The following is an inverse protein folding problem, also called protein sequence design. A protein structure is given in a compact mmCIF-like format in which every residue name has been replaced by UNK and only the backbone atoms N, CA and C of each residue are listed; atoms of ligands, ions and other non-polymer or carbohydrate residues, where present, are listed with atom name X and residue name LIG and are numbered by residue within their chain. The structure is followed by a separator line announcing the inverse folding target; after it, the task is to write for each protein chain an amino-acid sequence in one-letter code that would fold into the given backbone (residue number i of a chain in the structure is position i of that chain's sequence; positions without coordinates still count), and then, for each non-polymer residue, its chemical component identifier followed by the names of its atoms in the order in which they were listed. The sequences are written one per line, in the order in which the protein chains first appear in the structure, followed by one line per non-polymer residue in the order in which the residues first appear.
data_IF_697001804410
#
_entry.id   IF_697001804410
#
_cell.length_a   1.000
_cell.length_b   1.000
_cell.length_c   1.000
_cell.angle_alpha   90.00
_cell.angle_beta   90.00
_cell.angle_gamma   90.00
#
_symmetry.space_group_name_H-M   'P 1'
#
loop_
_entity.id
_entity.type
_entity.pdbx_description
1 polymer ?
#
# COMPACT_ATOMS: atom_id res chain seq x y z
N UNK A 1 -26.87 39.01 41.24
CA UNK A 1 -27.07 40.29 40.08
C UNK A 1 -26.17 40.21 38.91
N UNK A 2 -26.87 40.66 38.04
CA UNK A 2 -26.59 40.56 36.23
C UNK A 2 -26.42 39.64 35.85
N UNK A 3 -27.08 39.02 35.04
CA UNK A 3 -27.85 39.60 33.48
C UNK A 3 -26.98 39.25 32.01
N UNK A 4 -28.04 39.02 31.53
CA UNK A 4 -27.87 39.25 30.14
C UNK A 4 -26.73 38.36 28.82
N UNK A 5 -26.73 38.02 27.56
CA UNK A 5 -27.95 38.17 26.71
C UNK A 5 -27.73 36.97 25.89
N UNK A 6 -28.84 36.66 25.48
CA UNK A 6 -29.49 35.95 23.75
C UNK A 6 -29.10 36.76 22.96
N UNK A 7 -28.79 36.35 21.67
CA UNK A 7 -29.04 37.37 20.25
C UNK A 7 -29.49 35.89 19.80
N UNK A 8 -30.87 36.34 18.82
CA UNK A 8 -31.56 36.01 17.55
C UNK A 8 -30.94 35.67 16.44
N UNK A 9 -31.36 35.32 15.92
CA UNK A 9 -30.27 35.32 14.01
C UNK A 9 -31.67 35.30 13.25
N UNK A 10 -31.68 36.37 12.51
CA UNK A 10 -32.83 37.11 11.94
C UNK A 10 -33.08 36.11 10.25
N UNK A 11 -33.53 35.13 9.63
CA UNK A 11 -33.71 35.05 8.14
C UNK A 11 -34.25 35.52 7.70
N UNK A 12 -33.38 36.20 6.52
CA UNK A 12 -33.65 36.85 5.06
C UNK A 12 -34.00 36.19 3.84
N UNK A 13 -35.56 35.74 3.04
CA UNK A 13 -35.71 35.31 2.24
C UNK A 13 -35.26 36.62 0.92
N UNK A 14 -34.59 35.93 0.35
CA UNK A 14 -34.61 36.76 -1.30
C UNK A 14 -35.04 35.78 -2.25
N UNK A 15 -36.40 35.90 -3.09
CA UNK A 15 -36.58 35.52 -4.20
C UNK A 15 -36.39 36.28 -5.10
N UNK A 16 -35.44 35.95 -6.49
CA UNK A 16 -35.46 36.57 -7.81
C UNK A 16 -35.90 35.85 -9.09
N UNK A 17 -36.51 36.14 -9.87
CA UNK A 17 -37.11 35.54 -11.01
C UNK A 17 -36.33 35.79 -12.06
N UNK A 18 -37.00 34.81 -13.16
CA UNK A 18 -36.35 35.72 -14.52
C UNK A 18 -34.56 34.84 -15.25
N UNK A 19 -34.61 34.37 -16.46
CA UNK A 19 -35.82 34.51 -17.77
C UNK A 19 -34.85 33.74 -19.04
N UNK A 20 -35.22 32.85 -19.95
CA UNK A 20 -35.01 32.11 -20.87
C UNK A 20 -33.83 33.29 -21.84
N UNK A 21 -33.01 32.17 -22.49
CA UNK A 21 -33.44 32.19 -23.93
C UNK A 21 -32.49 31.01 -24.47
N UNK A 22 -33.47 30.17 -25.77
CA UNK A 22 -32.92 28.86 -26.04
C UNK A 22 -32.19 30.05 -27.63
N UNK A 23 -30.78 29.28 -27.66
CA UNK A 23 -30.49 29.99 -28.85
C UNK A 23 -30.34 28.30 -29.77
N UNK A 24 -30.61 28.85 -31.14
CA UNK A 24 -30.38 27.43 -32.37
C UNK A 24 -29.24 27.34 -32.99
N UNK A 25 -29.32 26.39 -33.29
CA UNK A 25 -27.97 25.63 -34.29
C UNK A 25 -28.30 25.77 -35.48
N UNK A 26 -27.49 26.18 -36.71
CA UNK A 26 -27.81 26.28 -38.44
C UNK A 26 -26.89 25.07 -38.65
N UNK A 27 -27.35 24.30 -39.51
CA UNK A 27 -26.82 23.16 -40.33
C UNK A 27 -25.83 22.86 -41.09
N UNK A 28 -24.77 21.48 -40.92
CA UNK A 28 -24.64 21.06 -42.09
C UNK A 28 -23.40 21.40 -42.98
N UNK A 29 -22.37 20.90 -43.09
CA UNK A 29 -21.20 21.02 -43.98
C UNK A 29 -20.09 19.70 -44.36
N UNK A 30 -20.38 19.08 -44.75
CA UNK A 30 -19.47 17.63 -45.42
C UNK A 30 -18.12 18.22 -46.25
N UNK A 31 -17.46 17.80 -45.50
CA UNK A 31 -15.97 18.35 -45.83
C UNK A 31 -14.84 16.84 -45.75
N UNK A 32 -14.90 16.05 -47.04
CA UNK A 32 -13.61 15.21 -46.68
C UNK A 32 -12.71 15.37 -47.39
N UNK A 33 -11.32 15.03 -46.29
CA UNK A 33 -10.19 15.25 -46.66
C UNK A 33 -9.12 15.50 -45.53
N UNK A 34 -8.17 14.48 -45.40
CA UNK A 34 -6.89 14.41 -44.72
C UNK A 34 -6.69 14.02 -43.05
N UNK A 35 -6.80 12.66 -43.13
CA UNK A 35 -6.77 12.00 -41.57
C UNK A 35 -5.33 11.73 -41.75
N UNK A 36 -4.68 12.84 -41.27
CA UNK A 36 -3.34 12.40 -40.35
C UNK A 36 -3.77 11.77 -39.37
N UNK A 37 -3.09 11.01 -39.21
CA UNK A 37 -2.76 9.97 -37.97
C UNK A 37 -2.13 10.24 -36.53
N UNK A 38 -3.25 11.15 -35.99
CA UNK A 38 -3.03 11.36 -34.73
C UNK A 38 -2.89 10.24 -33.70
N UNK A 39 -1.70 10.31 -32.82
CA UNK A 39 -2.02 9.40 -31.52
C UNK A 39 -2.89 9.23 -30.91
N UNK A 40 -3.79 8.60 -31.05
CA UNK A 40 -5.04 8.07 -29.92
C UNK A 40 -4.66 7.17 -29.37
N UNK A 41 -3.82 7.58 -28.45
CA UNK A 41 -3.84 7.13 -26.90
C UNK A 41 -4.75 7.37 -25.93
N UNK A 42 -5.91 7.28 -26.38
CA UNK A 42 -7.10 6.66 -25.19
C UNK A 42 -6.68 6.28 -23.93
N UNK A 43 -6.11 8.03 -23.29
CA UNK A 43 -5.67 8.13 -21.92
C UNK A 43 -6.85 7.93 -21.16
N UNK A 44 -6.89 6.54 -20.16
CA UNK A 44 -7.65 6.17 -18.87
C UNK A 44 -7.93 7.67 -18.20
N UNK A 45 -8.55 8.15 -17.94
CA UNK A 45 -8.92 9.66 -16.95
C UNK A 45 -8.03 8.92 -15.64
N UNK A 46 -7.39 9.60 -15.11
CA UNK A 46 -6.85 9.40 -13.59
C UNK A 46 -8.20 8.75 -12.59
N UNK A 47 -7.91 7.58 -11.98
CA UNK A 47 -8.95 7.54 -10.87
C UNK A 47 -8.84 8.63 -10.10
N UNK A 48 -7.77 9.11 -9.75
CA UNK A 48 -7.28 9.88 -8.80
C UNK A 48 -8.41 11.53 -8.74
N UNK A 49 -7.94 12.95 -7.96
CA UNK A 49 -9.07 13.95 -8.01
C UNK A 49 -7.73 14.30 -9.07
N UNK A 50 -8.17 15.17 -10.27
CA UNK A 50 -6.97 15.61 -11.02
C UNK A 50 -7.01 17.40 -11.54
N UNK A 51 -8.17 17.83 -10.79
CA UNK A 51 -7.78 19.48 -11.25
C UNK A 51 -9.06 19.99 -10.02
N UNK A 52 -8.85 21.54 -10.11
CA UNK A 52 -9.47 22.21 -9.01
C UNK A 52 -8.65 22.68 -7.50
N UNK A 53 -9.13 23.10 -6.52
CA UNK A 53 -8.49 23.26 -5.48
C UNK A 53 -8.16 22.00 -4.69
N UNK A 54 -6.89 21.86 -4.42
CA UNK A 54 -6.45 20.93 -3.01
C UNK A 54 -7.60 20.96 -2.05
N UNK A 55 -7.83 19.70 -1.74
CA UNK A 55 -9.26 19.45 -0.58
C UNK A 55 -8.38 19.84 0.54
N UNK A 56 -8.76 20.38 1.83
CA UNK A 56 -8.42 20.43 3.04
C UNK A 56 -8.62 19.21 3.63
N UNK A 57 -7.34 18.61 4.06
CA UNK A 57 -7.12 17.37 4.66
C UNK A 57 -5.67 17.51 5.05
N UNK A 58 -6.07 16.69 6.50
CA UNK A 58 -5.47 16.59 7.32
C UNK A 58 -3.90 15.64 7.69
N UNK A 59 -2.81 15.61 8.30
CA UNK A 59 -1.73 15.06 7.72
C UNK A 59 -1.01 15.15 8.99
N UNK A 60 0.13 14.10 9.05
CA UNK A 60 1.13 14.95 10.06
C UNK A 60 2.72 14.97 9.61
N UNK A 61 3.39 15.88 10.10
CA UNK A 61 4.92 15.62 10.03
C UNK A 61 5.57 14.81 10.08
N UNK A 62 6.91 14.51 9.84
CA UNK A 62 7.60 13.05 10.12
C UNK A 62 8.01 13.16 11.27
N UNK A 63 8.43 13.85 12.41
CA UNK A 63 8.02 14.56 13.85
C UNK A 63 6.77 14.52 14.49
N UNK A 64 5.36 14.06 13.77
CA UNK A 64 4.42 13.96 14.19
C UNK A 64 3.72 15.52 14.56
N UNK A 65 3.97 16.41 14.16
CA UNK A 65 3.30 17.60 14.05
C UNK A 65 1.73 17.49 13.15
N UNK A 66 0.63 18.00 13.74
CA UNK A 66 -0.43 17.60 13.05
C UNK A 66 -0.53 19.27 11.94
N UNK A 67 -0.88 18.94 10.77
CA UNK A 67 -0.90 20.09 9.40
C UNK A 67 -1.76 19.66 8.87
N UNK A 68 -2.84 21.04 8.28
CA UNK A 68 -3.23 20.51 6.94
C UNK A 68 -2.21 20.53 5.58
N UNK A 69 -2.51 19.46 4.54
CA UNK A 69 -1.37 19.83 3.72
C UNK A 69 -1.28 20.84 2.50
N UNK A 70 -2.34 21.34 2.66
CA UNK A 70 -2.38 22.85 1.87
C UNK A 70 -1.54 23.74 2.55
N UNK A 71 -0.92 23.44 4.05
CA UNK A 71 -0.09 24.35 4.43
C UNK A 71 1.91 24.16 3.56
N UNK A 72 1.72 23.54 3.02
CA UNK A 72 3.02 23.18 2.47
C UNK A 72 2.92 23.63 1.40
N UNK A 73 2.32 24.27 0.80
CA UNK A 73 2.03 25.30 -0.71
C UNK A 73 3.30 26.06 -0.61
N UNK A 74 3.07 26.68 0.27
CA UNK A 74 3.66 28.10 0.51
C UNK A 74 4.28 28.92 -0.66
N UNK A 75 2.97 29.27 -1.64
CA UNK A 75 3.55 29.65 -2.67
C UNK A 75 4.13 29.23 -3.75
N UNK A 76 5.27 27.85 -3.64
CA UNK A 76 5.89 27.56 -4.67
C UNK A 76 4.86 25.80 -4.76
N UNK A 77 5.26 26.21 -6.36
CA UNK A 77 4.67 24.53 -7.15
C UNK A 77 5.27 22.93 -6.33
N UNK A 78 4.49 22.58 -5.39
CA UNK A 78 3.97 21.52 -5.02
C UNK A 78 4.10 20.00 -5.41
N UNK A 79 5.28 19.52 -5.70
CA UNK A 79 4.56 17.78 -5.66
C UNK A 79 4.39 17.07 -4.64
N UNK A 80 3.49 16.46 -4.80
CA UNK A 80 2.89 15.53 -3.27
C UNK A 80 2.93 14.01 -4.46
N UNK A 81 4.00 13.30 -3.48
CA UNK A 81 4.04 11.83 -3.76
C UNK A 81 3.70 10.97 -3.21
N UNK A 82 2.43 9.93 -3.46
CA UNK A 82 1.56 9.06 -2.30
C UNK A 82 2.95 7.65 -2.38
N UNK A 83 3.51 7.34 -0.97
CA UNK A 83 3.90 5.75 -0.79
C UNK A 83 3.72 5.12 0.18
N UNK A 84 3.61 4.09 0.18
CA UNK A 84 3.74 3.11 1.56
C UNK A 84 5.13 2.14 1.26
N UNK A 85 5.72 1.61 2.42
CA UNK A 85 6.72 0.38 2.71
C UNK A 85 6.47 -0.63 1.55
N UNK A 86 5.34 -1.14 1.54
CA UNK A 86 4.80 -2.59 1.10
C UNK A 86 4.53 -2.33 -0.76
N UNK A 87 4.22 -1.35 -1.15
CA UNK A 87 3.97 -0.81 -2.81
C UNK A 87 5.09 -1.17 -3.60
N UNK A 88 5.24 -1.96 -4.55
CA UNK A 88 6.15 -2.33 -5.41
C UNK A 88 6.38 -1.29 -6.21
N UNK A 89 5.40 -0.80 -7.10
CA UNK A 89 5.35 0.30 -7.97
C UNK A 89 5.54 1.75 -7.26
N UNK A 90 5.29 1.92 -6.09
CA UNK A 90 6.04 3.42 -5.57
C UNK A 90 7.83 2.78 -5.00
N UNK A 91 8.11 1.57 -4.67
CA UNK A 91 9.30 1.21 -4.60
C UNK A 91 10.27 0.95 -5.53
N UNK A 92 9.53 0.70 -6.33
CA UNK A 92 10.39 1.19 -7.95
C UNK A 92 10.49 2.44 -8.62
N UNK A 93 9.70 3.09 -8.24
CA UNK A 93 9.41 5.12 -8.83
C UNK A 93 9.98 5.88 -7.69
N UNK A 94 10.56 5.97 -6.64
CA UNK A 94 10.81 6.74 -5.69
C UNK A 94 11.91 7.64 -6.11
N UNK A 95 13.07 6.99 -6.86
CA UNK A 95 14.06 6.74 -6.98
C UNK A 95 14.67 7.88 -7.79
N UNK A 96 13.23 8.18 -9.17
CA UNK A 96 12.69 8.90 -9.94
C UNK A 96 12.22 10.27 -9.43
N UNK A 97 11.53 9.84 -8.15
CA UNK A 97 11.16 11.10 -7.29
C UNK A 97 12.07 12.05 -7.03
N UNK A 98 12.98 11.18 -6.36
CA UNK A 98 14.33 12.10 -5.79
C UNK A 98 15.55 12.61 -6.81
N UNK A 99 15.57 12.39 -7.98
CA UNK A 99 16.46 12.59 -9.38
C UNK A 99 15.62 14.11 -9.62
N UNK A 100 13.88 13.99 -9.81
CA UNK A 100 13.18 15.07 -10.26
C UNK A 100 13.63 16.03 -9.09
N UNK A 101 13.65 15.65 -7.92
CA UNK A 101 14.10 16.70 -6.47
C UNK A 101 14.93 17.31 -7.05
N UNK A 102 16.00 16.74 -7.06
CA UNK A 102 17.21 17.18 -6.99
C UNK A 102 17.30 18.30 -8.07
N UNK A 103 16.80 18.29 -9.78
CA UNK A 103 17.24 18.84 -10.82
C UNK A 103 16.20 20.21 -10.70
N UNK A 104 14.93 20.04 -9.89
CA UNK A 104 14.41 21.31 -9.51
C UNK A 104 14.28 21.67 -8.27
N UNK A 105 15.47 21.88 -7.54
CA UNK A 105 15.71 22.23 -6.26
C UNK A 105 16.11 23.84 -5.96
N UNK A 106 16.83 24.01 -7.46
CA UNK A 106 17.01 25.48 -7.62
C UNK A 106 16.07 26.26 -7.83
N UNK A 107 14.30 25.86 -8.16
CA UNK A 107 13.66 26.54 -8.65
C UNK A 107 12.21 26.14 -7.56
N UNK A 108 11.17 27.30 -8.13
CA UNK A 108 10.75 27.55 -6.93
C UNK A 108 9.68 26.07 -6.93
N UNK A 109 10.14 25.21 -6.87
CA UNK A 109 9.33 23.68 -6.48
C UNK A 109 9.76 22.97 -5.56
N UNK A 110 8.56 22.64 -4.54
CA UNK A 110 9.11 21.74 -3.61
C UNK A 110 8.91 20.01 -3.58
N UNK A 111 9.22 19.25 -2.82
CA UNK A 111 8.82 17.75 -2.81
C UNK A 111 8.13 17.21 -1.61
N UNK A 112 7.14 16.88 -1.73
CA UNK A 112 6.83 15.42 -0.45
C UNK A 112 6.49 14.49 -0.39
N UNK A 113 6.80 13.68 0.25
CA UNK A 113 5.90 11.58 0.22
C UNK A 113 5.13 12.13 1.28
N UNK A 114 3.83 11.16 0.68
CA UNK A 114 2.94 11.30 1.04
C UNK A 114 2.96 9.91 1.67
N UNK A 115 2.90 9.65 3.13
CA UNK A 115 2.76 8.42 3.33
C UNK A 115 1.27 7.62 3.94
N UNK A 116 1.06 6.80 3.53
CA UNK A 116 0.12 6.24 3.51
C UNK A 116 -0.20 4.65 3.85
N UNK A 117 -1.45 4.26 4.38
CA UNK A 117 -1.56 2.85 4.82
C UNK A 117 -0.99 1.76 4.05
N UNK A 118 -0.72 1.00 4.05
CA UNK A 118 0.39 -0.39 3.48
C UNK A 118 -0.63 -1.11 2.36
N UNK A 119 -0.34 -0.62 1.13
CA UNK A 119 -1.00 -1.60 -0.12
C UNK A 119 -1.18 -2.94 0.33
N UNK A 120 0.19 -3.30 0.70
CA UNK A 120 0.65 -4.86 0.54
C UNK A 120 1.13 -5.26 1.90
N UNK A 121 -0.30 -5.36 3.23
CA UNK A 121 0.48 -5.94 4.39
C UNK A 121 1.03 -7.20 4.43
N UNK A 122 1.83 -7.60 5.34
CA UNK A 122 2.99 -8.73 5.47
C UNK A 122 3.75 -8.48 4.24
N UNK A 123 3.95 -8.19 3.10
CA UNK A 123 5.49 -7.92 2.68
C UNK A 123 6.50 -7.52 3.46
N UNK A 124 7.39 -8.44 3.91
CA UNK A 124 8.73 -8.12 4.90
C UNK A 124 8.10 -8.02 5.63
N UNK A 125 7.31 -8.72 6.60
CA UNK A 125 6.68 -8.98 7.79
C UNK A 125 6.03 -7.43 8.17
N UNK A 126 5.76 -6.43 7.44
CA UNK A 126 5.34 -4.88 8.02
C UNK A 126 3.76 -5.17 7.71
N UNK A 127 3.07 -5.23 8.36
CA UNK A 127 2.04 -4.97 8.75
C UNK A 127 1.24 -3.60 8.88
N UNK A 128 -0.14 -3.40 8.60
CA UNK A 128 -1.10 -2.21 9.38
C UNK A 128 -0.36 -1.10 10.58
N UNK A 129 -0.44 -0.27 10.41
CA UNK A 129 -0.66 0.68 11.58
C UNK A 129 -1.68 0.61 12.63
N UNK A 130 -1.53 0.38 13.57
CA UNK A 130 -2.77 0.67 14.51
C UNK A 130 -2.81 1.51 15.29
N UNK A 131 -1.88 2.62 14.97
CA UNK A 131 -2.12 4.16 15.43
C UNK A 131 -1.21 5.16 14.94
N UNK A 132 -1.23 6.84 15.19
CA UNK A 132 -0.40 7.49 14.32
C UNK A 132 1.10 7.14 14.98
N UNK A 133 1.55 7.18 16.36
CA UNK A 133 3.03 6.03 16.48
C UNK A 133 3.36 5.32 15.84
N UNK A 134 3.07 4.58 15.73
CA UNK A 134 3.34 3.48 14.73
C UNK A 134 3.42 3.77 13.19
N UNK A 135 2.31 4.84 13.00
CA UNK A 135 2.55 4.83 11.32
C UNK A 135 3.75 5.99 11.20
N UNK A 136 4.15 7.19 12.22
CA UNK A 136 5.18 7.53 11.98
C UNK A 136 7.00 6.82 12.05
N UNK A 137 6.68 5.68 12.79
CA UNK A 137 7.30 4.71 12.71
C UNK A 137 7.69 4.01 11.38
N UNK A 138 6.39 3.60 10.44
CA UNK A 138 6.51 3.28 9.36
C UNK A 138 7.82 4.72 8.37
N UNK A 139 6.98 5.67 8.91
CA UNK A 139 7.87 6.89 7.78
C UNK A 139 9.03 6.76 8.02
N UNK A 140 9.96 6.81 9.21
CA UNK A 140 11.30 6.70 10.05
C UNK A 140 11.77 5.64 9.52
N UNK A 141 11.24 4.08 9.16
CA UNK A 141 11.33 3.02 8.39
C UNK A 141 11.69 3.00 7.01
N UNK A 142 10.71 4.27 6.47
CA UNK A 142 10.84 4.08 4.76
C UNK A 142 12.04 5.28 4.81
N UNK A 143 12.27 5.99 5.38
CA UNK A 143 13.39 6.85 5.00
C UNK A 143 15.11 6.10 4.92
N UNK A 144 14.54 5.51 6.49
CA UNK A 144 16.12 4.74 6.75
C UNK A 144 16.18 3.52 5.22
N UNK A 145 15.36 2.76 5.12
CA UNK A 145 15.37 1.84 4.16
C UNK A 145 15.64 2.29 2.72
N UNK A 146 14.78 3.34 2.29
CA UNK A 146 15.15 3.79 1.37
C UNK A 146 16.21 4.91 0.87
N UNK A 147 16.45 5.33 1.51
CA UNK A 147 17.22 6.52 1.80
C UNK A 147 17.17 7.86 0.89
N UNK A 148 16.21 8.17 1.41
CA UNK A 148 15.39 9.44 0.60
C UNK A 148 15.77 10.92 1.17
N UNK A 149 15.80 11.65 0.68
CA UNK A 149 16.08 12.85 0.94
C UNK A 149 14.67 13.77 0.99
N UNK A 150 13.96 13.35 -0.27
CA UNK A 150 12.68 14.13 -0.63
C UNK A 150 11.52 14.00 1.25
N UNK A 151 11.57 15.21 1.98
CA UNK A 151 10.53 15.09 3.04
C UNK A 151 9.37 14.04 2.61
N UNK A 152 9.17 13.57 4.23
CA UNK A 152 7.88 12.86 4.12
C UNK A 152 6.83 13.61 5.22
N UNK A 153 5.55 13.27 4.98
CA UNK A 153 4.66 13.68 5.81
C UNK A 153 3.84 12.17 5.73
N UNK A 154 2.86 12.12 6.93
CA UNK A 154 2.33 11.11 7.01
C UNK A 154 0.72 10.94 7.02
N UNK A 155 -0.45 10.50 6.35
CA UNK A 155 -1.72 10.72 5.64
C UNK A 155 -1.76 10.38 7.69
N UNK A 156 -3.17 10.57 7.85
CA UNK A 156 -3.64 10.64 9.15
C UNK A 156 -4.32 8.93 9.33
N UNK A 157 -4.58 8.34 10.59
CA UNK A 157 -4.48 6.54 10.62
C UNK A 157 -5.82 6.50 10.08
N UNK A 158 -6.81 7.43 9.48
CA UNK A 158 -8.22 7.02 8.73
C UNK A 158 -8.09 7.41 7.01
N UNK A 159 -6.94 7.81 6.92
CA UNK A 159 -6.30 8.00 5.73
C UNK A 159 -6.98 9.08 4.51
N UNK A 160 -6.92 10.45 5.83
CA UNK A 160 -7.84 11.84 5.06
C UNK A 160 -7.38 12.04 3.88
N UNK A 161 -6.11 12.04 3.66
CA UNK A 161 -5.55 12.61 2.36
C UNK A 161 -5.67 11.51 1.08
N UNK A 162 -5.80 10.16 1.51
CA UNK A 162 -5.79 9.41 1.18
C UNK A 162 -7.42 9.57 -0.03
N UNK A 163 -8.42 9.11 0.73
CA UNK A 163 -9.70 9.46 0.73
C UNK A 163 -9.91 10.09 -0.42
N UNK A 164 -9.85 11.56 0.57
CA UNK A 164 -10.18 13.19 -0.66
C UNK A 164 -9.22 12.99 -2.03
N UNK A 165 -7.94 12.70 -1.92
CA UNK A 165 -7.76 12.66 -3.39
C UNK A 165 -7.70 11.04 -4.00
N UNK A 166 -8.65 10.13 -3.85
CA UNK A 166 -8.89 9.07 -4.42
C UNK A 166 -7.41 8.32 -5.35
N UNK A 167 -6.66 8.47 -3.98
CA UNK A 167 -5.40 7.80 -4.41
C UNK A 167 -4.78 6.69 -4.48
N UNK A 168 -3.73 6.07 -5.23
CA UNK A 168 -3.23 5.05 -4.77
C UNK A 168 -1.99 5.06 -4.02
N UNK A 169 -1.21 4.03 -3.55
CA UNK A 169 -0.13 4.42 -3.36
C UNK A 169 1.22 4.37 -4.26
N UNK A 170 0.99 4.60 -5.11
CA UNK A 170 1.86 5.27 -6.26
C UNK A 170 1.30 6.94 -7.21
N UNK A 171 0.31 7.34 -6.91
CA UNK A 171 0.09 8.64 -6.79
C UNK A 171 1.14 9.55 -6.94
N UNK A 172 0.70 10.53 -8.09
CA UNK A 172 1.55 11.85 -7.97
C UNK A 172 0.86 13.29 -8.40
N UNK A 173 1.07 14.09 -7.59
CA UNK A 173 0.63 15.72 -7.66
C UNK A 173 1.51 16.81 -8.41
N UNK A 174 1.03 17.86 -8.78
CA UNK A 174 1.71 18.69 -9.07
C UNK A 174 0.31 20.04 -8.20
N UNK A 175 0.99 20.80 -7.55
CA UNK A 175 -0.19 21.61 -6.72
C UNK A 175 0.73 23.14 -7.30
N UNK A 176 0.04 24.24 -8.04
CA UNK A 176 0.25 25.19 -8.05
C UNK A 176 0.68 25.97 -6.67
N UNK A 177 1.27 27.09 -6.70
CA UNK A 177 1.34 28.55 -5.47
C UNK A 177 -0.13 28.88 -4.90
N UNK A 178 -0.89 29.14 -5.83
CA UNK A 178 -2.51 28.87 -5.40
C UNK A 178 -3.70 27.90 -5.07
N UNK A 179 -2.75 26.37 -4.69
CA UNK A 179 -3.33 25.45 -4.19
C UNK A 179 -4.20 24.72 -5.24
N UNK A 180 -3.93 25.02 -6.58
CA UNK A 180 -4.82 24.02 -7.64
C UNK A 180 -3.91 23.10 -8.28
N UNK A 181 -4.73 21.69 -8.09
CA UNK A 181 -4.25 20.53 -8.75
C UNK A 181 -3.97 20.97 -10.13
N UNK A 182 -2.60 21.12 -11.07
CA UNK A 182 -2.00 21.79 -12.33
C UNK A 182 -1.65 20.11 -12.97
N UNK A 183 -1.42 19.09 -11.78
CA UNK A 183 -0.80 18.10 -12.84
C UNK A 183 -1.10 16.80 -11.80
N UNK A 184 -1.88 15.83 -12.35
CA UNK A 184 -2.26 14.57 -11.76
C UNK A 184 -1.73 12.91 -12.32
N UNK A 185 -1.42 11.88 -12.00
CA UNK A 185 -1.13 10.79 -12.17
C UNK A 185 -1.81 9.91 -10.94
N UNK A 186 -2.41 8.54 -11.53
CA UNK A 186 -2.83 7.92 -10.67
C UNK A 186 -1.66 7.16 -10.02
N UNK A 187 -0.76 6.88 -11.54
CA UNK A 187 0.23 5.94 -11.26
C UNK A 187 1.37 6.69 -11.90
N UNK A 188 2.87 7.32 -11.06
CA UNK A 188 3.94 7.88 -11.67
C UNK A 188 4.04 6.42 -12.73
N UNK A 189 4.45 6.98 -13.90
CA UNK A 189 5.40 5.74 -14.95
C UNK A 189 6.13 6.99 -15.68
N UNK A 190 6.99 6.68 -16.09
CA UNK A 190 7.62 7.44 -17.20
C UNK A 190 7.95 8.60 -16.80
N UNK A 191 8.38 9.41 -18.13
CA UNK A 191 9.01 11.04 -17.76
C UNK A 191 7.47 12.03 -17.58
N UNK A 192 6.11 11.61 -17.26
CA UNK A 192 5.27 12.39 -16.91
C UNK A 192 4.91 13.13 -16.02
N UNK A 193 5.83 13.16 -14.90
CA UNK A 193 5.95 14.20 -13.93
C UNK A 193 7.08 15.11 -14.34
N UNK A 194 8.33 14.55 -14.69
CA UNK A 194 9.04 15.29 -15.38
C UNK A 194 8.73 16.61 -16.64
N UNK A 195 7.75 16.27 -17.54
CA UNK A 195 7.71 16.77 -18.75
C UNK A 195 6.17 18.09 -18.20
N UNK A 196 5.16 17.77 -16.93
CA UNK A 196 4.45 18.63 -16.07
C UNK A 196 5.27 19.48 -15.74
N UNK A 197 6.44 19.29 -14.85
CA UNK A 197 7.75 20.66 -14.40
C UNK A 197 8.31 21.20 -15.63
N UNK A 198 8.67 20.46 -16.64
CA UNK A 198 9.63 21.30 -17.28
C UNK A 198 8.45 22.37 -18.28
N UNK A 199 6.88 21.90 -18.60
CA UNK A 199 5.97 23.17 -19.30
C UNK A 199 6.00 24.16 -17.83
N UNK A 200 5.77 24.01 -16.36
CA UNK A 200 5.41 24.37 -15.77
C UNK A 200 6.30 25.77 -15.21
N UNK A 201 7.40 25.14 -15.22
CA UNK A 201 8.71 25.77 -14.33
C UNK A 201 10.10 26.17 -15.49
N UNK A 202 10.23 25.41 -16.76
CA UNK A 202 10.83 25.36 -17.69
C UNK A 202 11.52 24.61 -17.43
N UNK A 203 12.34 23.50 -18.50
CA UNK A 203 13.22 22.24 -18.65
C UNK A 203 14.60 22.32 -18.02
N UNK A 204 14.75 21.23 -18.18
CA UNK A 204 16.06 20.85 -16.75
C UNK A 204 17.27 20.44 -18.49
N UNK A 205 18.61 21.19 -18.33
CA UNK A 205 19.26 20.75 -18.92
C UNK A 205 20.13 19.41 -19.39
N UNK A 206 20.49 19.26 -18.30
CA UNK A 206 21.21 17.81 -17.89
C UNK A 206 20.13 16.73 -16.73
N UNK A 207 19.06 16.32 -17.02
CA UNK A 207 18.55 15.47 -15.71
C UNK A 207 19.16 14.51 -15.11
N UNK A 208 19.32 14.56 -14.24
CA UNK A 208 19.78 13.35 -13.13
C UNK A 208 18.84 12.31 -13.39
N UNK A 209 19.31 11.15 -13.30
CA UNK A 209 18.90 9.78 -13.37
C UNK A 209 19.29 9.53 -11.90
N UNK A 210 18.12 8.00 -11.65
CA UNK A 210 17.98 7.63 -10.66
C UNK A 210 19.26 6.68 -10.15
N UNK A 211 20.04 6.45 -11.38
CA UNK A 211 21.29 5.47 -10.82
C UNK A 211 22.41 6.76 -10.62
N UNK A 212 22.12 7.76 -10.56
CA UNK A 212 23.45 9.14 -10.34
C UNK A 212 23.29 9.04 -8.89
N UNK A 213 22.17 8.66 -8.18
CA UNK A 213 21.75 8.72 -6.77
C UNK A 213 22.63 7.97 -5.90
N UNK A 214 22.80 6.93 -6.36
CA UNK A 214 23.39 5.77 -5.29
C UNK A 214 22.49 5.39 -4.04
N UNK A 215 21.25 5.23 -4.44
CA UNK A 215 20.30 5.19 -3.64
C UNK A 215 19.77 3.46 -3.43
N UNK A 216 19.62 3.07 -2.49
CA UNK A 216 19.43 1.78 -1.89
C UNK A 216 18.89 0.60 -2.84
N UNK A 217 19.20 -0.60 -3.27
CA UNK A 217 18.97 -1.11 -4.02
C UNK A 217 18.09 -2.28 -3.23
N UNK A 218 16.31 -2.34 -3.22
CA UNK A 218 16.22 -3.44 -2.73
C UNK A 218 15.73 -4.93 -3.27
N UNK A 219 15.85 -5.75 -2.42
CA UNK A 219 15.98 -7.22 -2.97
C UNK A 219 14.32 -6.96 -3.56
N UNK A 220 13.89 -8.35 -4.23
CA UNK A 220 12.77 -8.46 -4.82
C UNK A 220 12.28 -9.58 -3.64
N UNK A 221 11.16 -9.02 -3.12
CA UNK A 221 10.47 -10.17 -2.33
C UNK A 221 9.74 -11.24 -2.77
N UNK A 222 9.92 -12.17 -1.89
CA UNK A 222 8.91 -13.74 -2.68
C UNK A 222 8.16 -13.96 -1.63
N UNK A 223 6.93 -14.08 -1.43
CA UNK A 223 5.93 -14.47 -0.89
C UNK A 223 5.92 -16.10 -0.83
N UNK A 224 5.88 -16.80 0.25
CA UNK A 224 5.67 -18.03 0.46
C UNK A 224 3.75 -18.23 0.82
N UNK A 225 3.39 -19.27 0.29
CA UNK A 225 2.08 -19.85 1.34
C UNK A 225 1.94 -21.75 0.74
N UNK A 226 2.60 -21.71 2.39
CA UNK A 226 3.02 -22.95 2.31
C UNK A 226 2.44 -23.56 3.27
N UNK A 227 1.72 -24.57 4.11
CA UNK A 227 0.79 -25.00 5.01
C UNK A 227 2.12 -26.15 5.46
N UNK A 228 2.47 -25.59 6.90
CA UNK A 228 2.92 -26.34 7.84
C UNK A 228 2.70 -25.78 9.48
N UNK A 229 3.88 -26.27 10.53
CA UNK A 229 3.38 -26.43 11.57
C UNK A 229 2.85 -24.91 12.20
N UNK A 230 3.40 -23.76 11.37
CA UNK A 230 2.89 -22.17 12.25
C UNK A 230 1.79 -21.48 10.85
N UNK A 231 2.25 -21.94 9.69
CA UNK A 231 1.55 -21.54 8.48
C UNK A 231 0.56 -22.11 7.74
N UNK A 232 -0.54 -21.41 7.35
CA UNK A 232 -1.54 -22.34 6.86
C UNK A 232 -1.66 -21.61 5.47
N UNK A 233 -2.04 -22.36 3.94
CA UNK A 233 -2.17 -21.83 3.08
C UNK A 233 -3.48 -21.26 3.38
N UNK A 234 -3.25 -19.79 2.29
CA UNK A 234 -4.32 -19.34 1.79
C UNK A 234 -4.89 -19.27 0.60
N UNK A 235 -6.43 -19.84 0.27
CA UNK A 235 -7.08 -19.55 -1.13
C UNK A 235 -6.86 -18.05 -1.66
N UNK A 236 -7.25 -18.01 -2.82
CA UNK A 236 -7.01 -16.87 -3.64
C UNK A 236 -9.03 -16.21 -3.61
N UNK A 237 -8.99 -15.29 -3.45
CA UNK A 237 -10.10 -14.56 -2.85
C UNK A 237 -10.89 -13.96 -1.62
N UNK A 238 -9.55 -14.07 -0.90
CA UNK A 238 -10.32 -13.72 0.73
C UNK A 238 -10.56 -12.20 0.60
N UNK A 239 -11.01 -12.05 1.71
CA UNK A 239 -11.54 -10.57 2.04
C UNK A 239 -10.91 -10.31 3.09
N UNK A 240 -10.57 -9.05 3.07
CA UNK A 240 -9.34 -8.39 4.12
C UNK A 240 -10.64 -7.83 5.36
N UNK A 241 -10.70 -8.12 6.29
CA UNK A 241 -11.60 -7.65 7.38
C UNK A 241 -11.05 -6.27 8.41
N UNK A 242 -11.91 -5.39 8.25
CA UNK A 242 -11.45 -4.52 9.20
C UNK A 242 -11.57 -5.27 10.82
N UNK A 243 -10.03 -4.76 11.21
CA UNK A 243 -10.01 -4.83 12.87
C UNK A 243 -9.62 -3.88 13.72
N UNK A 244 -10.01 -3.53 14.87
CA UNK A 244 -9.95 -2.17 15.59
C UNK A 244 -9.40 -2.90 16.74
N UNK A 245 -8.20 -2.15 17.69
CA UNK A 245 -8.13 -2.71 18.40
C UNK A 245 -8.91 -1.73 19.60
N UNK A 246 -8.98 -3.00 20.92
CA UNK A 246 -9.83 -2.10 22.28
C UNK A 246 -8.97 -0.94 22.52
N UNK A 247 -7.30 -0.85 22.91
CA UNK A 247 -6.54 0.38 23.28
C UNK A 247 -6.11 0.94 22.11
N UNK A 248 -6.47 1.64 21.33
CA UNK A 248 -5.27 2.29 20.27
C UNK A 248 -4.05 2.95 20.56
N UNK A 249 -3.92 3.12 22.17
CA UNK A 249 -2.85 3.83 22.41
C UNK A 249 -1.82 3.22 22.60
N UNK A 250 -2.28 2.02 23.11
CA UNK A 250 -0.55 0.62 23.45
C UNK A 250 0.10 0.40 22.03
N UNK A 251 1.08 0.24 22.35
CA UNK A 251 2.15 -0.58 21.20
C UNK A 251 2.46 -1.98 20.84
N UNK A 252 1.62 -2.17 19.68
CA UNK A 252 1.40 -3.87 19.13
C UNK A 252 2.65 -4.55 18.52
N UNK A 253 3.75 -4.80 19.66
CA UNK A 253 4.55 -5.86 18.66
C UNK A 253 4.17 -6.73 17.99
N UNK A 254 2.91 -7.51 17.91
CA UNK A 254 1.67 -8.20 17.22
C UNK A 254 0.84 -7.91 16.60
N UNK A 255 0.61 -7.96 15.80
CA UNK A 255 -0.87 -7.69 14.87
C UNK A 255 -1.33 -8.64 14.21
N UNK A 256 -2.52 -8.57 14.91
CA UNK A 256 -3.82 -9.52 13.80
C UNK A 256 -4.05 -8.86 12.72
N UNK A 257 -3.95 -9.91 11.78
CA UNK A 257 -4.74 -9.77 10.07
C UNK A 257 -5.99 -10.88 10.28
N UNK A 258 -6.81 -10.36 10.08
CA UNK A 258 -8.12 -11.21 9.85
C UNK A 258 -8.69 -11.34 8.62
N UNK A 259 -8.69 -12.42 7.70
CA UNK A 259 -9.17 -12.28 6.21
C UNK A 259 -10.74 -13.09 6.37
N UNK A 260 -11.43 -13.39 6.01
CA UNK A 260 -12.59 -14.21 5.33
C UNK A 260 -12.89 -14.80 3.82
N UNK A 261 -13.11 -15.77 4.20
CA UNK A 261 -13.92 -16.11 2.75
C UNK A 261 -14.93 -15.34 2.11
N UNK A 262 -15.31 -15.52 0.85
CA UNK A 262 -16.67 -14.40 0.32
C UNK A 262 -18.06 -15.36 0.79
N UNK A 263 -17.85 -16.61 1.12
CA UNK A 263 -19.19 -17.68 1.80
C UNK A 263 -19.72 -17.11 3.11
N UNK A 264 -18.46 -16.55 4.08
CA UNK A 264 -18.91 -16.48 5.24
C UNK A 264 -19.56 -15.25 5.35
N UNK A 265 -18.98 -14.21 4.58
CA UNK A 265 -19.78 -13.24 4.53
C UNK A 265 -21.30 -12.65 3.86
N UNK A 266 -21.14 -14.14 3.11
CA UNK A 266 -22.73 -14.28 2.02
C UNK A 266 -23.40 -15.35 3.03
N UNK A 267 -23.37 -15.90 3.60
CA UNK A 267 -24.08 -16.86 4.00
C UNK A 267 -23.63 -17.28 5.98
N UNK A 268 -23.06 -16.46 6.67
CA UNK A 268 -22.75 -16.24 7.85
C UNK A 268 -22.07 -17.75 8.29
N UNK A 269 -21.70 -18.59 6.88
CA UNK A 269 -20.99 -19.79 7.44
C UNK A 269 -19.59 -19.95 6.36
N UNK A 270 -18.37 -20.11 6.59
CA UNK A 270 -17.45 -20.37 6.22
C UNK A 270 -15.81 -20.30 6.77
N UNK A 271 -15.01 -20.17 5.89
CA UNK A 271 -13.66 -20.15 6.89
C UNK A 271 -12.86 -18.89 7.18
N UNK A 272 -12.47 -18.39 8.70
CA UNK A 272 -11.81 -16.96 8.90
C UNK A 272 -10.33 -17.21 9.24
N UNK A 273 -9.56 -16.74 8.33
CA UNK A 273 -7.95 -16.69 8.34
C UNK A 273 -7.87 -15.66 9.72
N UNK A 274 -6.72 -16.09 10.68
CA UNK A 274 -6.43 -14.89 11.60
C UNK A 274 -4.53 -15.41 11.34
N UNK A 275 -4.12 -14.29 11.22
CA UNK A 275 -2.70 -14.24 11.11
C UNK A 275 -2.51 -13.22 12.19
N UNK A 276 -0.96 -13.49 12.88
CA UNK A 276 -0.15 -12.85 13.80
C UNK A 276 0.66 -12.70 13.57
N UNK A 277 1.07 -11.17 13.23
CA UNK A 277 2.65 -10.96 12.76
C UNK A 277 3.35 -9.70 13.95
N UNK A 278 4.49 -10.51 14.15
CA UNK A 278 5.35 -9.52 14.87
C UNK A 278 5.90 -8.34 13.89
N UNK A 279 5.66 -7.25 14.01
CA UNK A 279 5.92 -6.35 13.34
C UNK A 279 7.43 -5.62 13.29
N UNK A 280 8.07 -5.49 12.22
CA UNK A 280 9.56 -5.08 11.96
C UNK A 280 9.90 -3.81 12.46
N UNK A 281 8.56 -3.12 12.42
CA UNK A 281 8.72 -2.04 13.07
C UNK A 281 8.81 -1.55 14.32
N UNK A 282 9.54 -2.55 15.16
CA UNK A 282 9.34 -2.53 16.74
C UNK A 282 10.62 -3.56 17.09
N UNK A 283 11.48 -4.13 15.79
CA UNK A 283 11.99 -5.37 15.98
C UNK A 283 11.72 -6.26 16.78
N UNK A 284 10.20 -6.94 16.32
CA UNK A 284 9.40 -7.45 17.46
C UNK A 284 9.86 -8.77 16.47
N UNK A 285 9.90 -9.66 17.71
CA UNK A 285 9.91 -11.39 17.25
C UNK A 285 9.15 -11.74 18.22
N UNK A 286 9.08 -13.44 18.21
CA UNK A 286 8.51 -14.68 19.04
C UNK A 286 10.20 -15.23 19.53
N UNK A 287 9.53 -15.43 21.01
CA UNK A 287 10.41 -15.99 21.86
C UNK A 287 9.93 -17.50 21.88
N UNK A 288 10.27 -18.35 21.52
CA UNK A 288 9.97 -19.83 21.15
C UNK A 288 11.03 -20.52 22.46
N UNK A 289 11.25 -19.98 23.66
CA UNK A 289 11.72 -20.94 24.95
C UNK A 289 10.19 -20.67 25.85
N UNK A 290 9.13 -19.40 25.68
CA UNK A 290 7.84 -19.16 26.51
C UNK A 290 7.35 -20.11 25.77
N UNK A 291 6.13 -19.97 26.70
CA UNK A 291 4.58 -20.47 26.08
C UNK A 291 3.91 -19.65 24.71
N UNK A 292 3.97 -20.53 23.76
CA UNK A 292 3.23 -20.34 22.69
C UNK A 292 2.21 -18.85 22.58
N UNK A 293 1.79 -18.20 21.72
CA UNK A 293 1.02 -17.34 21.75
C UNK A 293 -0.26 -18.42 21.70
N UNK A 294 -1.54 -17.33 22.20
CA UNK A 294 -2.57 -17.94 22.56
C UNK A 294 -3.66 -17.21 21.97
N UNK A 295 -4.74 -17.52 21.24
CA UNK A 295 -5.80 -16.13 20.61
C UNK A 295 -7.31 -17.18 21.68
N UNK A 296 -7.90 -16.23 21.83
CA UNK A 296 -9.50 -16.88 22.58
C UNK A 296 -10.42 -15.59 21.61
N UNK A 297 -11.51 -16.46 20.85
CA UNK A 297 -12.24 -15.90 20.30
C UNK A 297 -13.67 -15.71 21.65
N UNK A 298 -14.37 -14.14 22.00
CA UNK A 298 -15.70 -14.26 22.33
C UNK A 298 -16.65 -13.83 21.24
N UNK A 299 -17.42 -14.69 21.07
CA UNK A 299 -18.35 -14.84 20.31
C UNK A 299 -19.59 -14.53 20.61
N UNK A 300 -20.52 -13.56 19.45
CA UNK A 300 -21.85 -13.33 20.28
C UNK A 300 -23.26 -14.75 20.14
N UNK A 301 -24.12 -14.17 21.11
CA UNK A 301 -24.75 -15.70 20.31
C UNK A 301 -25.32 -15.94 19.40
N UNK A 302 -25.58 -17.63 18.88
CA UNK A 302 -25.49 -18.05 17.86
C UNK A 302 -24.58 -18.03 16.77
N UNK A 303 -23.31 -17.58 17.06
CA UNK A 303 -22.23 -17.91 15.88
C UNK A 303 -20.98 -18.88 17.09
N UNK A 304 -20.77 -19.98 16.73
CA UNK A 304 -19.66 -21.00 16.58
C UNK A 304 -18.36 -21.03 15.67
N UNK A 305 -17.70 -21.14 16.77
CA UNK A 305 -16.36 -21.02 15.89
C UNK A 305 -15.60 -22.57 16.59
N UNK A 306 -14.62 -22.66 15.69
CA UNK A 306 -13.57 -24.44 15.68
C UNK A 306 -12.11 -23.98 14.63
N UNK A 307 -11.12 -24.18 15.88
CA UNK A 307 -11.53 -23.73 17.32
C UNK A 307 -11.52 -22.37 17.69
N UNK A 308 -12.40 -21.88 18.58
CA UNK A 308 -12.27 -20.57 19.15
C UNK A 308 -11.16 -20.19 19.77
N UNK A 309 -10.30 -21.42 20.49
CA UNK A 309 -9.27 -20.92 21.12
C UNK A 309 -7.87 -22.10 20.83
N UNK A 310 -7.13 -21.32 20.44
CA UNK A 310 -5.91 -22.15 19.92
C UNK A 310 -4.41 -21.42 20.72
N UNK A 311 -3.37 -22.44 20.46
CA UNK A 311 -2.34 -21.98 21.15
C UNK A 311 -0.93 -22.50 20.01
N UNK A 312 -0.64 -21.15 19.47
CA UNK A 312 0.35 -21.43 18.58
C UNK A 312 1.58 -22.62 18.49
N UNK A 313 1.96 -23.11 17.49
CA UNK A 313 3.31 -24.02 17.83
C UNK A 313 4.54 -23.48 17.74
N UNK A 314 5.23 -23.62 18.74
CA UNK A 314 6.84 -22.86 18.44
C UNK A 314 7.11 -23.05 17.26
N UNK A 315 7.79 -21.64 16.61
CA UNK A 315 8.70 -21.59 14.97
C UNK A 315 10.05 -22.43 15.33
N UNK A 316 10.86 -22.11 14.11
CA UNK A 316 12.07 -22.32 14.54
C UNK A 316 13.30 -21.90 15.19
N UNK A 317 13.80 -22.63 16.22
CA UNK A 317 15.07 -22.18 16.75
C UNK A 317 14.25 -21.28 17.88
N UNK A 318 14.96 -20.70 18.69
CA UNK A 318 15.09 -20.16 20.05
C UNK A 318 14.18 -18.56 19.87
N UNK A 319 14.23 -18.26 18.88
CA UNK A 319 13.69 -16.86 18.37
C UNK A 319 13.20 -17.10 16.96
N UNK A 320 11.94 -16.33 16.31
CA UNK A 320 12.19 -16.04 14.63
C UNK A 320 11.08 -15.09 14.59
N UNK A 321 10.91 -14.47 13.48
CA UNK A 321 9.89 -13.70 13.23
C UNK A 321 8.50 -14.13 12.25
N UNK A 322 8.41 -15.49 12.04
CA UNK A 322 7.42 -15.86 11.00
C UNK A 322 5.99 -15.60 12.09
N UNK A 323 5.47 -15.65 11.35
CA UNK A 323 3.78 -15.33 11.19
C UNK A 323 3.08 -16.64 12.37
N UNK A 324 2.41 -16.65 12.86
CA UNK A 324 1.73 -17.94 13.31
C UNK A 324 0.05 -17.38 12.67
N UNK A 325 -0.21 -18.58 12.41
CA UNK A 325 -1.37 -18.66 11.40
C UNK A 325 -2.68 -19.87 11.60
N UNK A 326 -4.05 -19.50 11.46
CA UNK A 326 -4.78 -20.02 11.60
C UNK A 326 -6.23 -20.25 10.88
N UNK A 327 -6.74 -20.79 10.87
CA UNK A 327 -7.92 -21.42 10.25
C UNK A 327 -8.81 -21.48 11.51
N UNK A 328 -9.79 -20.81 10.83
CA UNK A 328 -11.02 -21.01 11.96
C UNK A 328 -12.37 -21.40 11.04
N UNK A 329 -13.28 -21.95 11.42
CA UNK A 329 -14.51 -22.61 10.72
C UNK A 329 -16.01 -21.83 11.40
N UNK A 330 -16.29 -20.81 11.24
CA UNK A 330 -17.38 -20.24 11.67
C UNK A 330 -18.76 -20.79 10.94
N UNK A 331 -19.44 -20.60 11.71
CA UNK A 331 -21.35 -21.38 11.86
C UNK A 331 -21.51 -20.30 12.68
N UNK A 332 -22.90 -20.01 11.61
CA UNK A 332 -23.67 -18.54 12.60
C UNK A 332 -25.07 -18.00 11.07
N UNK A 333 -25.71 -16.87 11.92
CA UNK A 333 -27.17 -16.28 11.20
C UNK A 333 -26.17 -15.12 10.02
N UNK A 334 -26.97 -14.97 8.65
CA UNK A 334 -26.37 -13.67 8.23
C UNK A 334 -27.58 -12.55 8.53
N UNK A 335 -27.02 -10.87 8.87
CA UNK A 335 -25.71 -11.09 9.00
C UNK A 335 -24.76 -11.55 10.39
N UNK A 336 -23.71 -11.34 10.00
CA UNK A 336 -22.20 -11.96 11.34
C UNK A 336 -22.36 -10.75 12.06
N UNK A 337 -22.39 -10.84 13.09
CA UNK A 337 -22.10 -10.00 13.84
C UNK A 337 -20.51 -10.25 14.52
N UNK A 338 -19.84 -8.20 15.25
CA UNK A 338 -18.40 -8.64 15.36
C UNK A 338 -18.27 -9.71 16.57
N UNK A 339 -17.42 -10.09 16.40
CA UNK A 339 -16.34 -10.79 17.14
C UNK A 339 -15.29 -10.54 18.03
N UNK A 340 -14.55 -10.78 19.21
CA UNK A 340 -14.04 -9.64 19.90
C UNK A 340 -12.81 -10.85 19.70
N UNK A 341 -11.44 -10.82 20.11
CA UNK A 341 -10.51 -11.45 19.67
C UNK A 341 -9.80 -11.29 21.26
N UNK A 342 -9.06 -11.81 22.28
CA UNK A 342 -7.89 -11.74 23.10
C UNK A 342 -7.07 -12.29 22.36
N UNK A 343 -5.91 -12.02 22.48
CA UNK A 343 -4.43 -12.52 22.04
C UNK A 343 -3.48 -11.99 23.08
N UNK A 344 -2.77 -13.41 23.49
CA UNK A 344 -2.25 -13.44 24.60
C UNK A 344 -0.65 -13.74 24.18
N UNK A 345 0.54 -12.80 24.42
CA UNK A 345 1.62 -13.51 23.49
C UNK A 345 3.21 -12.56 24.76
N UNK A 346 4.30 -13.19 24.30
CA UNK A 346 5.35 -12.40 25.20
C UNK A 346 5.56 -11.56 24.01
N UNK A 347 5.69 -10.42 24.27
CA UNK A 347 6.28 -9.09 23.28
C UNK A 347 7.43 -9.16 23.08
N UNK A 348 8.03 -9.35 22.37
CA UNK A 348 9.80 -9.30 22.77
C UNK A 348 10.91 -8.96 21.85
N UNK A 349 11.86 -7.59 22.06
CA UNK A 349 12.07 -6.43 21.09
C UNK A 349 13.70 -6.63 21.74
N UNK A 350 14.92 -5.67 21.41
CA UNK A 350 16.38 -5.63 21.76
C UNK A 350 15.57 -5.49 23.46
N UNK A 351 15.96 -5.76 24.25
CA UNK A 351 16.02 -5.17 26.17
C UNK A 351 15.10 -5.82 26.53
N UNK A 352 14.15 -6.78 26.05
CA UNK A 352 11.96 -6.57 26.86
C UNK A 352 11.74 -7.33 26.04
N UNK A 353 10.86 -8.55 27.22
CA UNK A 353 10.09 -9.86 26.71
C UNK A 353 9.33 -9.90 27.58
N UNK A 354 7.81 -9.25 27.18
CA UNK A 354 6.93 -9.09 28.57
C UNK A 354 5.75 -9.99 28.12
N UNK A 355 5.02 -10.30 29.20
CA UNK A 355 3.68 -10.92 29.03
C UNK A 355 2.43 -9.83 28.56
N UNK A 356 2.26 -9.92 27.59
CA UNK A 356 1.11 -8.66 27.16
C UNK A 356 -0.46 -9.58 26.26
N UNK A 357 -1.15 -8.77 26.56
CA UNK A 357 -2.47 -9.65 26.32
C UNK A 357 -2.82 -8.01 25.63
N UNK A 358 -3.33 -8.19 24.10
CA UNK A 358 -4.10 -7.15 23.32
C UNK A 358 -5.37 -7.67 22.90
N UNK A 359 -6.23 -6.86 22.94
CA UNK A 359 -7.83 -7.40 22.28
C UNK A 359 -8.12 -6.44 21.52
N UNK A 360 -8.79 -7.20 20.30
CA UNK A 360 -9.36 -6.79 18.71
C UNK A 360 -11.00 -6.69 18.76
N UNK A 361 -12.08 -6.27 17.96
CA UNK A 361 -12.91 -6.49 17.50
C UNK A 361 -12.54 -6.68 16.00
N UNK A 362 -13.33 -7.85 15.48
CA UNK A 362 -13.15 -8.52 14.01
C UNK A 362 -14.53 -7.82 13.66
N UNK A 363 -14.58 -7.03 12.47
CA UNK A 363 -15.87 -6.45 12.15
C UNK A 363 -15.76 -7.40 10.61
N UNK A 364 -16.82 -8.14 10.39
CA UNK A 364 -17.08 -8.74 9.25
C UNK A 364 -17.47 -8.05 7.98
N UNK A 365 -16.85 -6.99 7.73
CA UNK A 365 -16.84 -6.05 6.67
C UNK A 365 -15.54 -5.41 6.37
N UNK A 366 -15.66 -5.36 4.37
CA UNK A 366 -13.99 -5.34 3.86
C UNK A 366 -13.71 -4.30 5.16
N UNK A 367 -12.43 -4.61 5.05
CA UNK A 367 -11.13 -2.92 5.03
C UNK A 367 -10.86 -2.04 4.30
N UNK A 368 -11.19 -0.90 4.35
CA UNK A 368 -11.00 0.43 3.42
C UNK A 368 -9.96 1.37 3.73
N UNK A 369 -8.83 0.28 3.81
CA UNK A 369 -7.58 0.73 3.71
C UNK A 369 -6.77 0.82 2.51
N UNK A 370 -7.80 0.27 1.45
CA UNK A 370 -7.25 0.15 -0.25
C UNK A 370 -6.15 -0.98 0.25
N UNK A 371 -5.99 -1.80 0.84
CA UNK A 371 -5.22 -3.06 1.16
C UNK A 371 -5.33 -3.90 0.28
N UNK A 372 -4.34 -4.73 -0.31
CA UNK A 372 -4.80 -6.35 -0.47
C UNK A 372 -3.56 -7.43 -0.84
N UNK A 373 -3.71 -8.19 -0.26
CA UNK A 373 -2.68 -9.68 0.09
C UNK A 373 -1.87 -9.84 -0.93
N UNK A 374 -0.53 -9.58 -0.89
CA UNK A 374 0.79 -9.55 -2.18
C UNK A 374 0.43 -10.85 -2.57
N UNK A 375 0.56 -11.01 -3.55
CA UNK A 375 0.87 -12.24 -4.71
C UNK A 375 -0.39 -13.35 -4.44
N UNK A 376 -0.90 -13.29 -3.43
CA UNK A 376 -2.10 -14.31 -2.95
C UNK A 376 -3.41 -14.21 -3.04
N UNK A 377 -4.13 -12.58 -3.12
CA UNK A 377 -5.24 -11.59 -3.65
C UNK A 377 -5.21 -10.93 -4.55
N UNK A 378 -4.57 -11.29 -6.04
CA UNK A 378 -5.43 -10.47 -7.09
C UNK A 378 -6.31 -11.33 -7.11
N UNK A 379 -7.39 -9.75 -6.62
CA UNK A 379 -8.92 -10.09 -6.55
C UNK A 379 -9.53 -10.24 -7.86
N UNK A 380 -10.43 -10.79 -8.28
CA UNK A 380 -11.13 -10.67 -9.02
C UNK A 380 -12.08 -9.12 -9.33
N UNK A 381 -11.80 -7.94 -10.08
CA UNK A 381 -12.78 -7.30 -10.19
C UNK A 381 -11.86 -5.83 -9.59
N UNK A 382 -10.94 -5.47 -10.44
CA UNK A 382 -10.60 -4.20 -10.60
C UNK A 382 -11.26 -3.54 -12.18
N UNK A 383 -11.94 -2.84 -12.16
CA UNK A 383 -12.31 -2.78 -13.86
C UNK A 383 -11.37 -2.20 -14.68
N UNK A 384 -10.42 -3.09 -15.44
CA UNK A 384 -8.95 -2.72 -16.40
C UNK A 384 -8.30 -3.75 -16.00
N UNK A 385 -8.09 -4.84 -15.20
CA UNK A 385 -7.51 -6.15 -15.47
C UNK A 385 -7.98 -6.84 -16.85
N UNK A 386 -7.14 -6.21 -17.84
CA UNK A 386 -7.04 -6.29 -19.33
C UNK A 386 -7.02 -8.32 -19.21
N UNK A 387 -8.03 -8.88 -19.65
CA UNK A 387 -7.92 -10.47 -20.52
C UNK A 387 -7.34 -10.01 -21.48
N UNK A 388 -5.90 -10.88 -21.21
CA UNK A 388 -5.09 -11.03 -22.35
C UNK A 388 -5.90 -12.35 -22.90
N UNK A 389 -6.26 -12.20 -23.93
CA UNK A 389 -6.51 -13.21 -25.11
C UNK A 389 -5.69 -14.24 -24.82
N UNK A 390 -5.82 -15.34 -24.49
CA UNK A 390 -4.58 -16.66 -25.24
C UNK A 390 -4.39 -16.27 -26.46
N UNK A 391 -3.27 -16.14 -27.03
CA UNK A 391 -2.54 -16.76 -28.09
C UNK A 391 -2.30 -18.11 -28.37
N UNK A 392 -3.66 -18.83 -28.34
CA UNK A 392 -3.18 -20.11 -28.83
C UNK A 392 -2.86 -19.75 -30.35
N UNK A 393 -1.30 -20.19 -30.55
CA UNK A 393 -0.68 -19.40 -32.01
C UNK A 393 0.79 -20.49 -31.74
N UNK A 394 0.24 -21.54 -32.78
CA UNK A 394 0.96 -22.91 -32.87
C UNK A 394 2.39 -22.09 -33.70
N UNK A 395 3.47 -21.89 -33.53
CA UNK A 395 4.59 -22.02 -33.51
C UNK A 395 5.05 -23.28 -34.73
N UNK A 396 5.08 -23.13 -35.97
CA UNK A 396 5.76 -24.27 -37.16
C UNK A 396 7.09 -24.40 -36.85
N UNK A 397 7.93 -25.46 -36.61
CA UNK A 397 9.24 -25.68 -36.89
C UNK A 397 9.93 -24.89 -38.04
N UNK A 398 11.09 -24.01 -37.82
CA UNK A 398 12.05 -23.80 -38.39
C UNK A 398 13.68 -24.18 -37.80
N UNK A 399 13.58 -25.21 -39.28
CA UNK A 399 15.06 -26.25 -39.24
C UNK A 399 15.71 -25.37 -39.96
N UNK A 400 17.04 -25.32 -39.59
CA UNK A 400 18.24 -25.04 -40.99
C UNK A 400 19.19 -24.16 -39.56
N UNK A 401 20.54 -24.01 -40.08
CA UNK A 401 21.02 -24.65 -40.43
C UNK A 401 23.32 -24.71 -39.76
N UNK A 402 23.62 -25.94 -39.93
CA UNK A 402 24.93 -26.26 -39.33
C UNK A 402 26.17 -25.38 -40.13
N UNK A 403 26.81 -24.45 -39.30
CA UNK A 403 28.27 -24.58 -39.99
C UNK A 403 29.17 -25.05 -39.93
N UNK A 404 29.99 -25.48 -40.79
CA UNK A 404 31.33 -26.44 -40.10
C UNK A 404 32.62 -25.72 -39.72
N UNK A 405 33.49 -26.12 -39.02
CA UNK A 405 34.76 -25.51 -39.06
C UNK A 405 35.31 -25.89 -37.31
N UNK A 406 36.41 -26.48 -36.59
CA UNK A 406 36.96 -26.80 -37.17
C UNK A 406 38.45 -27.91 -35.93
N UNK A 407 38.65 -28.83 -36.53
CA UNK A 407 39.00 -29.98 -35.52
C UNK A 407 40.86 -28.88 -35.12
N UNK A 408 41.06 -29.59 -33.82
CA UNK A 408 42.30 -29.25 -33.38
C UNK A 408 42.52 -29.99 -32.04
N UNK A 409 43.01 -31.39 -31.94
CA UNK A 409 43.60 -31.75 -30.76
C UNK A 409 44.79 -31.44 -30.25
N UNK A 410 44.65 -31.20 -29.06
CA UNK A 410 45.89 -31.35 -27.99
C UNK A 410 45.42 -32.30 -26.53
N UNK A 411 46.47 -33.41 -26.80
CA UNK A 411 45.69 -34.73 -25.18
C UNK A 411 46.93 -34.18 -23.96
N UNK A 412 46.95 -35.06 -22.68
CA UNK A 412 47.54 -34.88 -21.76
C UNK A 412 46.74 -34.18 -20.83
N UNK A 413 46.60 -34.45 -19.80
CA UNK A 413 46.97 -35.41 -18.82
C UNK A 413 45.85 -36.04 -17.42
N UNK A 414 45.71 -37.25 -16.83
CA UNK A 414 45.45 -38.05 -16.31
C UNK A 414 46.04 -37.88 -14.85
N UNK A 415 44.73 -37.62 -13.66
CA UNK A 415 44.46 -38.05 -12.47
C UNK A 415 46.00 -38.13 -11.58
N UNK A 416 45.30 -37.21 -10.40
CA UNK A 416 45.31 -38.45 -8.76
C UNK A 416 46.68 -38.17 -8.09
N UNK A 417 46.85 -38.14 -6.50
CA UNK A 417 45.90 -38.40 -5.66
C UNK A 417 45.55 -37.42 -4.48
N UNK A 418 44.75 -37.15 -3.47
CA UNK A 418 44.19 -37.01 -2.17
C UNK A 418 45.31 -37.84 -1.54
N UNK A 419 45.49 -37.42 0.36
CA UNK A 419 45.87 -38.45 0.95
C UNK A 419 46.69 -37.31 2.24
N UNK A 420 46.22 -37.66 3.78
CA UNK A 420 46.48 -37.26 4.80
C UNK A 420 45.54 -36.60 6.17
N UNK A 421 44.96 -38.07 7.11
CA UNK A 421 44.65 -37.51 7.90
C UNK A 421 45.34 -38.31 9.29
N UNK A 422 45.38 -37.77 10.60
CA UNK A 422 46.20 -38.19 11.77
C UNK A 422 47.29 -37.45 11.94
N UNK A 423 47.62 -37.28 13.33
CA UNK A 423 47.03 -37.93 14.89
C UNK A 423 45.79 -37.19 14.99
#
# INVERSE_FOLDING_TARGET
MNRFSLLAASFSLFLCSSGATLLAQPPGGQGRGGMQRGQGGGGRQPIVVSHGLLPDTDAFTADGKPIKVRDLIQGKYTVLKTGCLTCPEFLRAYADVEAIAKDYADKDVQFFYVFQSLRHPEREGYVQAQNMSERLLQVTEAKKKLGTNVPWIADTIDDSFRVAMKTNSNSVFVISPDSEIVYAADRMNGDGLQQALSKLVGPIENPTSARDLQLPQLARFRSTNVTNDILVERPDGLVILKTTPENPADTYYVKLRAEAEPALLETGTGRLFLGFYPDPIHDAHWNNLTPGMKYELQLPAGIQADPATAVAKKGPGDSDAQPRQFWVNIDGNTPLSDINLSLHYFACAPGMCEAMTHKYTISFTPEDRNSRTYSFNRGQGAPGGGMRPGSDGERPGMNRRRGPGGSGNNPFRKNQPQGGRRP
#
